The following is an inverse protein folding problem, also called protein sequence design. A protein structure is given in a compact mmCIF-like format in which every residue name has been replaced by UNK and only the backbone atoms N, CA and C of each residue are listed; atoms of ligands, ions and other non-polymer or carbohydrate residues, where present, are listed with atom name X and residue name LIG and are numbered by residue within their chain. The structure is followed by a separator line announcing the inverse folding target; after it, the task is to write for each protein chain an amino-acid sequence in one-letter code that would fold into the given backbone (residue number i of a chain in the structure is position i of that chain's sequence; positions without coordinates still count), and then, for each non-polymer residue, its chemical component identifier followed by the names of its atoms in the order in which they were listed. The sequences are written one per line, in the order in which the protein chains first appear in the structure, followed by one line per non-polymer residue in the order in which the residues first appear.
data_IF_448628064780
#
_entry.id   IF_448628064780
#
_cell.length_a   1.000
_cell.length_b   1.000
_cell.length_c   1.000
_cell.angle_alpha   90.00
_cell.angle_beta   90.00
_cell.angle_gamma   90.00
#
_symmetry.space_group_name_H-M   'P 1'
#
loop_
_entity.id
_entity.type
_entity.pdbx_description
1 polymer ?
#
# COMPACT_ATOMS: atom_id res chain seq x y z
N UNK A 1 -40.67 -16.21 -11.24
CA UNK A 1 -39.76 -16.80 -9.97
C UNK A 1 -38.25 -17.35 -10.06
N UNK A 2 -37.72 -18.02 -11.29
CA UNK A 2 -36.35 -17.93 -11.57
C UNK A 2 -35.20 -16.98 -11.83
N UNK A 3 -35.66 -15.92 -11.95
CA UNK A 3 -34.66 -14.57 -12.28
C UNK A 3 -34.17 -14.23 -11.00
N UNK A 4 -35.38 -14.02 -10.20
CA UNK A 4 -34.42 -12.99 -9.28
C UNK A 4 -33.54 -14.22 -7.94
N UNK A 5 -33.41 -15.28 -7.94
CA UNK A 5 -32.44 -16.08 -7.58
C UNK A 5 -31.01 -15.83 -8.05
N UNK A 6 -30.95 -15.76 -9.14
CA UNK A 6 -29.66 -15.96 -10.23
C UNK A 6 -28.96 -14.60 -9.50
N UNK A 7 -29.88 -13.27 -9.68
CA UNK A 7 -29.37 -12.10 -9.45
C UNK A 7 -28.68 -11.82 -7.73
N UNK A 8 -29.16 -12.62 -7.06
CA UNK A 8 -28.47 -12.87 -5.52
C UNK A 8 -27.16 -13.49 -5.59
N UNK A 9 -26.98 -14.82 -6.35
CA UNK A 9 -26.15 -15.79 -6.19
C UNK A 9 -24.80 -14.77 -6.98
N UNK A 10 -25.06 -13.94 -7.60
CA UNK A 10 -23.72 -13.13 -8.37
C UNK A 10 -23.29 -12.15 -7.51
N UNK A 11 -24.70 -11.48 -6.98
CA UNK A 11 -23.90 -10.31 -5.51
C UNK A 11 -23.49 -11.06 -4.62
N UNK A 12 -23.89 -12.20 -4.19
CA UNK A 12 -22.57 -12.72 -3.16
C UNK A 12 -20.86 -13.31 -4.12
N UNK A 13 -21.09 -13.57 -4.68
CA UNK A 13 -20.09 -14.18 -5.30
C UNK A 13 -19.38 -12.64 -5.83
N UNK A 14 -19.69 -11.88 -6.26
CA UNK A 14 -18.63 -10.34 -6.30
C UNK A 14 -18.01 -9.72 -4.77
N UNK A 15 -19.61 -9.70 -4.16
CA UNK A 15 -19.25 -9.63 -2.80
C UNK A 15 -17.78 -10.19 -1.71
N UNK A 16 -17.98 -11.74 -1.94
CA UNK A 16 -16.93 -12.61 -1.85
C UNK A 16 -15.65 -12.95 -2.78
N UNK A 17 -15.77 -12.04 -3.86
CA UNK A 17 -14.56 -11.80 -4.61
C UNK A 17 -13.54 -10.42 -3.92
N UNK A 18 -14.18 -9.35 -3.44
CA UNK A 18 -13.96 -8.68 -3.04
C UNK A 18 -13.48 -8.67 -1.71
N UNK A 19 -14.24 -8.89 -0.69
CA UNK A 19 -13.98 -10.04 0.91
C UNK A 19 -12.51 -10.57 0.32
N UNK A 20 -12.36 -11.69 -0.44
CA UNK A 20 -11.19 -12.49 -0.79
C UNK A 20 -10.33 -11.53 -1.32
N UNK A 21 -9.93 -10.71 -2.20
CA UNK A 21 -9.23 -9.40 -2.51
C UNK A 21 -8.96 -9.06 -1.71
N UNK A 22 -9.46 -7.98 -0.60
CA UNK A 22 -9.21 -7.53 1.26
C UNK A 22 -8.57 -8.96 1.28
N UNK A 23 -8.70 -9.76 2.05
CA UNK A 23 -8.17 -11.30 2.31
C UNK A 23 -6.93 -11.66 2.17
N UNK A 24 -6.75 -11.68 0.42
CA UNK A 24 -5.45 -11.64 0.03
C UNK A 24 -4.37 -10.98 -0.22
N UNK A 25 -4.57 -9.80 -0.01
CA UNK A 25 -3.84 -8.37 0.53
C UNK A 25 -3.52 -9.03 2.04
N UNK A 26 -4.77 -9.36 2.88
CA UNK A 26 -3.67 -9.84 4.17
C UNK A 26 -3.02 -11.21 4.35
N UNK A 27 -3.35 -12.07 2.84
CA UNK A 27 -2.62 -13.37 2.90
C UNK A 27 -1.35 -13.43 2.77
N UNK A 28 -0.52 -12.14 2.19
CA UNK A 28 0.50 -11.66 2.51
C UNK A 28 1.08 -11.53 3.65
N UNK A 29 0.46 -11.16 4.44
CA UNK A 29 1.18 -11.03 6.49
C UNK A 29 1.38 -12.34 6.81
N UNK A 30 1.94 -13.77 6.31
CA UNK A 30 2.20 -14.79 6.96
C UNK A 30 4.16 -14.91 7.49
N UNK A 31 4.48 -13.82 7.05
CA UNK A 31 5.80 -14.23 7.10
C UNK A 31 6.50 -13.60 8.24
N UNK A 32 6.00 -12.84 8.98
CA UNK A 32 6.70 -12.12 10.02
C UNK A 32 5.76 -11.31 10.72
N UNK A 33 5.56 -11.77 12.27
CA UNK A 33 4.69 -11.41 13.10
C UNK A 33 4.75 -9.73 13.77
N UNK A 34 6.33 -9.22 13.04
CA UNK A 34 6.64 -7.68 13.12
C UNK A 34 5.40 -6.95 11.96
N UNK A 35 5.19 -7.17 10.72
CA UNK A 35 4.34 -6.24 10.15
C UNK A 35 3.07 -5.96 10.58
N UNK A 36 2.24 -7.32 11.10
CA UNK A 36 1.45 -6.98 12.13
C UNK A 36 1.70 -5.62 12.78
N UNK A 37 2.26 -6.19 13.29
CA UNK A 37 2.49 -4.79 14.80
C UNK A 37 2.45 -3.81 13.96
N UNK A 38 3.22 -3.12 13.12
CA UNK A 38 3.44 -1.63 12.16
C UNK A 38 2.65 -1.54 11.61
N UNK A 39 1.68 -2.66 11.32
CA UNK A 39 0.72 -2.63 10.33
C UNK A 39 -0.81 -1.93 11.02
N UNK A 40 -1.30 -2.46 11.99
CA UNK A 40 -1.59 -2.18 13.17
C UNK A 40 -1.47 -0.91 13.54
N UNK A 41 -0.23 -0.53 14.20
CA UNK A 41 0.22 1.15 15.14
C UNK A 41 0.23 1.95 13.82
N UNK A 42 0.44 1.68 12.56
CA UNK A 42 0.06 2.64 11.24
C UNK A 42 -1.16 3.06 11.35
N UNK A 43 -2.41 1.75 11.32
CA UNK A 43 -3.77 2.15 11.30
C UNK A 43 -4.21 2.89 12.64
N UNK A 44 -3.43 2.87 13.61
CA UNK A 44 -4.02 3.17 15.05
C UNK A 44 -3.57 4.62 14.84
N UNK A 45 -2.41 4.97 14.58
CA UNK A 45 -1.52 6.74 14.61
C UNK A 45 -2.64 6.98 13.26
N UNK A 46 -3.11 6.22 11.83
CA UNK A 46 -3.71 7.17 11.18
C UNK A 46 -4.96 7.56 11.76
N UNK A 47 -6.02 6.51 12.43
CA UNK A 47 -6.72 6.92 12.90
C UNK A 47 -7.26 7.72 13.77
N UNK A 48 -6.19 7.69 14.89
CA UNK A 48 -6.05 8.57 16.13
C UNK A 48 -6.04 9.96 15.33
N UNK A 49 -4.87 10.21 14.48
CA UNK A 49 -4.69 11.29 13.67
C UNK A 49 -6.40 11.94 12.81
N UNK A 50 -6.94 11.20 12.13
CA UNK A 50 -8.31 11.46 11.61
C UNK A 50 -9.52 12.01 12.65
N UNK A 51 -9.37 11.27 13.99
CA UNK A 51 -10.24 11.76 14.77
C UNK A 51 -9.75 13.15 14.77
N UNK A 52 -8.39 13.64 14.95
CA UNK A 52 -8.22 15.15 15.93
C UNK A 52 -8.38 16.18 14.47
N UNK A 53 -7.66 15.43 13.15
CA UNK A 53 -7.77 16.21 12.38
C UNK A 53 -9.45 16.94 12.21
N UNK A 54 -10.34 15.82 12.26
CA UNK A 54 -11.91 16.50 11.98
C UNK A 54 -12.31 17.24 13.24
N UNK A 55 -12.14 17.07 14.20
CA UNK A 55 -12.83 17.97 15.46
C UNK A 55 -11.94 19.35 15.54
N UNK A 56 -10.69 18.88 14.94
CA UNK A 56 -9.87 20.95 15.05
C UNK A 56 -10.36 21.60 13.53
N UNK A 57 -10.07 21.14 12.35
CA UNK A 57 -10.09 21.67 10.88
C UNK A 57 -11.19 21.39 10.24
N UNK A 58 -12.43 20.49 10.12
CA UNK A 58 -13.10 20.16 9.83
C UNK A 58 -12.50 19.17 8.44
N UNK A 59 -11.56 18.71 7.97
CA UNK A 59 -10.62 18.44 7.23
C UNK A 59 -9.59 17.13 7.00
N UNK A 60 -10.01 16.05 7.62
CA UNK A 60 -9.36 15.50 8.15
C UNK A 60 -7.63 14.94 8.00
N UNK A 61 -7.80 15.22 6.89
CA UNK A 61 -6.26 15.43 5.87
C UNK A 61 -5.66 16.88 6.08
N UNK A 62 -6.17 18.10 6.21
CA UNK A 62 -5.15 19.00 6.01
C UNK A 62 -4.00 19.35 6.67
N UNK A 63 -4.20 18.86 7.87
CA UNK A 63 -3.38 19.12 9.38
C UNK A 63 -2.25 18.23 8.62
N UNK A 64 -1.70 16.85 8.12
CA UNK A 64 -1.09 15.98 7.72
C UNK A 64 -0.09 17.02 6.49
N UNK A 65 -0.89 18.05 5.98
CA UNK A 65 0.33 18.25 4.57
C UNK A 65 1.59 19.24 5.62
N UNK A 66 1.10 19.86 6.89
CA UNK A 66 2.42 20.22 7.37
C UNK A 66 3.73 19.48 8.13
N UNK A 67 2.91 18.26 8.26
CA UNK A 67 3.85 17.25 8.40
C UNK A 67 4.45 16.33 7.31
N UNK A 68 3.97 16.58 6.11
CA UNK A 68 4.12 15.84 4.81
C UNK A 68 5.64 15.76 4.27
N UNK A 69 6.63 16.36 5.21
CA UNK A 69 7.77 16.65 4.95
C UNK A 69 8.79 15.82 5.63
N UNK A 70 8.22 15.52 7.41
CA UNK A 70 9.00 14.96 7.73
C UNK A 70 8.38 13.41 7.64
N UNK A 71 7.17 13.05 7.61
CA UNK A 71 6.47 11.97 7.03
C UNK A 71 7.23 11.35 6.08
N UNK A 72 7.47 11.90 5.01
CA UNK A 72 8.53 11.70 3.10
C UNK A 72 9.93 11.16 3.97
N UNK A 73 10.44 12.12 4.81
CA UNK A 73 11.73 11.81 5.55
C UNK A 73 12.10 10.39 6.02
N UNK A 74 11.05 10.43 6.91
CA UNK A 74 11.09 9.17 7.43
C UNK A 74 10.60 7.79 7.16
N UNK A 75 9.96 7.93 5.80
CA UNK A 75 9.44 6.77 4.65
C UNK A 75 10.91 6.77 4.24
N UNK A 76 11.51 7.77 3.74
CA UNK A 76 13.23 7.34 3.06
C UNK A 76 13.95 6.64 4.17
N UNK A 77 13.88 7.02 5.24
CA UNK A 77 15.06 6.70 6.27
C UNK A 77 14.03 4.73 6.37
N UNK A 78 13.08 4.55 6.27
CA UNK A 78 12.48 2.59 6.52
C UNK A 78 12.64 2.13 5.29
N UNK A 79 12.87 2.94 4.16
CA UNK A 79 12.83 2.38 2.88
C UNK A 79 14.35 2.12 2.92
N UNK A 80 15.58 2.97 3.31
CA UNK A 80 16.82 2.65 3.42
C UNK A 80 17.00 1.55 4.25
N UNK A 81 16.25 1.52 5.13
CA UNK A 81 16.74 0.53 6.67
C UNK A 81 15.86 -0.91 5.78
N UNK A 82 15.09 -1.14 4.97
CA UNK A 82 14.72 -2.01 4.75
C UNK A 82 15.41 -2.56 3.39
N UNK A 83 16.32 -1.76 2.38
CA UNK A 83 17.52 -1.84 1.40
C UNK A 83 18.14 -2.27 2.21
N UNK A 84 19.25 -1.90 3.73
CA UNK A 84 19.95 -2.86 4.44
C UNK A 84 19.79 -4.17 4.77
N UNK A 85 18.27 -4.41 5.22
CA UNK A 85 17.77 -6.20 5.47
C UNK A 85 18.31 -6.45 4.06
N UNK A 86 17.62 -6.18 3.19
CA UNK A 86 17.75 -6.42 2.01
C UNK A 86 19.05 -7.11 1.48
N UNK A 87 20.20 -6.29 1.19
CA UNK A 87 21.10 -6.23 1.31
C UNK A 87 21.68 -7.53 2.10
N UNK A 88 21.86 -7.17 3.38
CA UNK A 88 22.43 -8.35 4.70
C UNK A 88 21.78 -9.52 4.69
N UNK A 89 20.32 -9.75 4.81
CA UNK A 89 19.40 -11.10 5.06
C UNK A 89 18.69 -11.28 4.05
N UNK A 90 18.41 -10.67 2.93
CA UNK A 90 17.63 -11.04 1.63
C UNK A 90 16.47 -11.78 1.78
N UNK A 91 16.13 -11.33 3.13
CA UNK A 91 14.26 -11.53 3.43
C UNK A 91 13.36 -11.22 2.72
N UNK A 92 13.64 -9.91 1.97
CA UNK A 92 12.37 -9.19 1.42
C UNK A 92 12.77 -9.45 0.22
N UNK A 93 11.44 -9.02 -0.52
CA UNK A 93 11.08 -9.62 -1.86
C UNK A 93 11.81 -7.94 -2.37
N UNK A 94 12.36 -8.20 -4.02
CA UNK A 94 12.42 -7.20 -4.67
C UNK A 94 11.37 -6.58 -5.17
N UNK A 95 10.12 -7.09 -5.61
CA UNK A 95 9.05 -6.55 -5.61
C UNK A 95 8.48 -5.64 -5.14
N UNK A 96 8.32 -6.02 -3.87
CA UNK A 96 8.10 -5.21 -2.59
C UNK A 96 8.60 -3.70 -2.61
N UNK A 97 9.92 -3.98 -2.41
CA UNK A 97 10.70 -2.46 -2.65
C UNK A 97 10.24 -1.49 -3.44
N UNK A 98 10.38 -2.48 -5.15
CA UNK A 98 10.24 -1.67 -5.97
C UNK A 98 9.02 -0.91 -6.01
N UNK A 99 7.99 -1.64 -5.41
CA UNK A 99 6.35 -1.07 -4.78
C UNK A 99 6.60 -0.04 -4.08
N UNK A 100 7.57 0.20 -3.00
CA UNK A 100 7.52 1.04 -1.60
C UNK A 100 8.12 2.32 -2.20
N UNK A 101 9.27 2.03 -3.29
CA UNK A 101 10.40 3.31 -3.92
C UNK A 101 9.33 3.90 -5.05
N UNK A 102 8.15 3.23 -5.82
CA UNK A 102 7.27 3.94 -6.56
C UNK A 102 6.16 4.84 -6.20
N UNK A 103 6.07 4.13 -4.78
CA UNK A 103 5.06 4.64 -3.97
C UNK A 103 5.50 6.36 -3.21
N UNK A 104 7.37 6.24 -3.12
CA UNK A 104 7.26 7.45 -2.54
C UNK A 104 8.33 8.59 -3.31
N UNK A 105 8.26 7.94 -4.66
CA UNK A 105 8.24 8.70 -6.16
C UNK A 105 7.25 9.56 -5.93
N UNK A 106 5.98 8.92 -6.11
CA UNK A 106 4.56 9.07 -6.04
C UNK A 106 3.96 10.28 -5.22
N UNK A 107 4.35 10.23 -3.90
CA UNK A 107 4.30 10.91 -2.72
C UNK A 107 5.00 12.14 -2.89
N UNK A 108 5.83 12.56 -3.07
CA UNK A 108 6.84 13.62 -2.89
C UNK A 108 5.68 14.88 -2.63
N UNK A 109 6.20 15.69 -1.48
CA UNK A 109 5.61 16.79 -0.97
C UNK A 109 5.91 18.16 -1.23
N UNK A 110 7.37 18.34 -2.20
CA UNK A 110 7.47 19.52 -1.98
C UNK A 110 6.85 20.15 -3.38
N UNK A 111 6.46 21.98 -2.43
CA UNK A 111 5.51 22.43 -3.59
C UNK A 111 6.88 23.23 -4.53
N UNK A 112 7.99 23.15 -4.31
CA UNK A 112 8.91 23.85 -5.59
C UNK A 112 9.03 22.91 -6.48
N UNK A 113 8.66 21.51 -6.35
CA UNK A 113 8.56 20.37 -7.69
C UNK A 113 6.80 20.15 -8.21
N UNK A 114 5.60 21.61 -8.09
CA UNK A 114 4.67 20.84 -7.81
C UNK A 114 4.39 20.99 -9.58
N UNK A 115 5.05 21.85 -10.16
CA UNK A 115 5.28 21.93 -11.80
C UNK A 115 5.42 20.64 -12.13
N UNK A 116 6.22 19.63 -11.91
CA UNK A 116 6.48 18.25 -11.88
C UNK A 116 5.95 16.96 -11.53
N UNK A 117 4.75 17.61 -10.53
CA UNK A 117 3.80 16.52 -10.14
C UNK A 117 3.52 15.34 -10.93
N UNK A 118 3.05 15.75 -12.01
CA UNK A 118 2.18 14.84 -12.79
C UNK A 118 3.11 13.71 -13.56
N UNK A 119 4.87 14.23 -13.42
CA UNK A 119 6.00 13.16 -14.09
C UNK A 119 6.48 12.53 -12.85
N UNK A 120 6.11 12.57 -11.48
CA UNK A 120 6.53 11.84 -10.30
C UNK A 120 5.20 10.85 -10.30
N UNK A 121 3.93 11.42 -10.36
CA UNK A 121 2.99 10.07 -10.45
C UNK A 121 2.68 9.26 -11.64
N UNK A 122 2.93 9.62 -12.51
CA UNK A 122 3.54 8.77 -13.66
C UNK A 122 4.66 8.12 -13.38
N UNK A 123 5.95 8.56 -13.52
CA UNK A 123 6.82 7.39 -13.13
C UNK A 123 6.66 7.04 -11.68
N UNK A 124 5.99 6.77 -11.08
CA UNK A 124 5.92 6.54 -9.20
C UNK A 124 4.60 5.59 -9.86
N UNK A 125 3.42 5.78 -10.36
CA UNK A 125 2.28 4.83 -10.88
C UNK A 125 3.17 3.84 -11.10
N UNK A 126 3.68 3.62 -12.58
CA UNK A 126 4.33 2.71 -13.61
C UNK A 126 4.87 2.03 -13.01
N UNK A 127 5.99 2.55 -11.76
CA UNK A 127 7.21 1.51 -11.10
C UNK A 127 5.55 0.68 -9.98
N UNK A 128 5.15 0.74 -9.16
CA UNK A 128 4.02 0.29 -8.56
C UNK A 128 3.47 -0.67 -9.88
N UNK A 129 2.63 0.06 -10.86
CA UNK A 129 2.17 -0.91 -11.88
C UNK A 129 3.01 -2.20 -12.41
N UNK A 130 4.18 -2.05 -12.51
CA UNK A 130 5.08 -2.82 -13.00
C UNK A 130 5.84 -3.72 -11.38
N UNK A 131 5.68 -3.37 -9.96
CA UNK A 131 5.65 -4.26 -9.07
C UNK A 131 4.72 -5.01 -9.15
N UNK A 132 3.13 -4.88 -8.74
CA UNK A 132 1.99 -5.75 -9.06
C UNK A 132 1.66 -6.45 -10.14
N UNK A 133 2.64 -6.00 -11.29
CA UNK A 133 2.00 -7.47 -12.24
C UNK A 133 3.07 -8.04 -12.25
N UNK A 134 3.87 -8.16 -11.67
CA UNK A 134 5.49 -9.22 -11.22
C UNK A 134 4.96 -9.83 -10.02
N UNK A 135 4.25 -9.22 -8.94
CA UNK A 135 4.14 -9.72 -7.64
C UNK A 135 3.08 -10.84 -8.32
N UNK A 136 1.78 -10.61 -9.54
CA UNK A 136 0.70 -11.12 -9.62
C UNK A 136 1.45 -12.83 -10.29
N UNK A 137 2.35 -12.52 -11.18
CA UNK A 137 3.13 -13.41 -12.26
C UNK A 137 3.92 -14.11 -11.82
N UNK A 138 4.79 -13.59 -10.59
CA UNK A 138 5.61 -14.99 -9.62
C UNK A 138 4.70 -15.93 -8.77
N UNK A 139 3.37 -15.21 -8.30
CA UNK A 139 2.08 -16.04 -7.49
C UNK A 139 1.78 -16.92 -8.71
N UNK A 140 1.30 -16.69 -10.09
CA UNK A 140 0.88 -17.88 -10.71
C UNK A 140 2.08 -18.62 -11.02
N UNK A 141 3.12 -18.38 -11.15
CA UNK A 141 4.11 -19.67 -11.39
C UNK A 141 4.49 -20.42 -10.10
N UNK A 142 4.40 -19.90 -9.02
CA UNK A 142 4.62 -20.67 -7.37
C UNK A 142 3.32 -21.81 -6.99
N UNK A 143 2.01 -21.34 -8.03
CA UNK A 143 0.96 -22.50 -7.73
C UNK A 143 0.64 -23.53 -8.55
N UNK A 144 1.89 -24.00 -9.32
CA UNK A 144 1.88 -25.11 -10.06
C UNK A 144 3.09 -26.00 -9.98
N UNK A 145 3.53 -25.83 -8.53
CA UNK A 145 4.56 -26.94 -7.73
C UNK A 145 5.19 -26.50 -6.76
N UNK A 146 4.82 -27.83 -5.57
CA UNK A 146 5.40 -28.33 -4.48
C UNK A 146 5.15 -27.19 -3.03
#
# INVERSE_FOLDING_TARGET
MKVKMLGEKIRAQMTNRVANMGTTASGSLSFLGGYNVCHNLCLGIIAGLSMLGISLQGMPLAFLQDYAIPLWSLAILLLGLSLYFYTTRKCISKNMLIGSTGLLIAAIPFKELEAFSVVFWITGGVLVAFAIINFIKNRYKKGCCK
#
